data_IF_054894770336
#
_entry.id   IF_054894770336
#
_cell.length_a   1.000
_cell.length_b   1.000
_cell.length_c   1.000
_cell.angle_alpha   90.00
_cell.angle_beta   90.00
_cell.angle_gamma   90.00
#
_symmetry.space_group_name_H-M   'P 1'
#
loop_
_entity.id
_entity.type
_entity.pdbx_description
1 polymer ?
#
# COMPACT_ATOMS: atom_id res chain seq x y z
N UNK A 1 19.39 -20.43 -14.80
CA UNK A 1 17.88 -20.31 -15.56
C UNK A 1 17.14 -20.02 -14.78
N UNK A 2 16.58 -21.46 -13.97
CA UNK A 2 16.01 -21.69 -13.23
C UNK A 2 15.26 -20.83 -12.81
N UNK A 3 16.04 -20.05 -11.88
CA UNK A 3 15.93 -18.94 -10.63
C UNK A 3 15.14 -17.74 -11.00
N UNK A 4 15.67 -17.04 -12.30
CA UNK A 4 15.16 -16.08 -13.07
C UNK A 4 14.07 -16.68 -13.64
N UNK A 5 13.51 -17.69 -14.38
CA UNK A 5 12.08 -18.13 -14.72
C UNK A 5 11.43 -17.97 -13.50
N UNK A 6 11.27 -18.45 -12.58
CA UNK A 6 11.09 -18.72 -11.41
C UNK A 6 10.48 -16.76 -10.70
N UNK A 7 11.64 -15.72 -10.70
CA UNK A 7 11.14 -15.03 -10.40
C UNK A 7 10.55 -14.15 -11.38
N UNK A 8 10.69 -14.50 -12.80
CA UNK A 8 9.60 -13.61 -13.93
C UNK A 8 8.15 -14.31 -13.69
N UNK A 9 8.30 -15.47 -13.64
CA UNK A 9 6.55 -16.09 -13.09
C UNK A 9 5.84 -15.52 -12.12
N UNK A 10 6.64 -15.54 -10.85
CA UNK A 10 6.18 -14.60 -9.80
C UNK A 10 5.33 -13.52 -9.50
N UNK A 11 6.52 -12.33 -10.74
CA UNK A 11 6.32 -11.08 -11.23
C UNK A 11 4.65 -11.34 -11.87
N UNK A 12 4.88 -12.01 -12.78
CA UNK A 12 3.95 -11.76 -13.87
C UNK A 12 2.37 -12.20 -13.05
N UNK A 13 2.37 -13.49 -12.39
CA UNK A 13 1.55 -13.72 -12.00
C UNK A 13 0.70 -12.54 -10.73
N UNK A 14 1.11 -11.30 -10.23
CA UNK A 14 1.12 -11.11 -9.07
C UNK A 14 -0.21 -10.26 -10.14
N UNK A 15 -1.59 -10.17 -9.02
CA UNK A 15 -2.45 -9.35 -9.13
C UNK A 15 -3.18 -8.26 -8.41
N UNK A 16 -3.33 -7.05 -8.53
CA UNK A 16 -4.15 -6.08 -7.56
C UNK A 16 -5.07 -6.40 -7.32
N UNK A 17 -5.60 -7.13 -6.01
CA UNK A 17 -6.71 -7.91 -4.95
C UNK A 17 -7.33 -7.04 -4.13
N UNK A 18 -8.53 -6.20 -4.64
CA UNK A 18 -9.47 -5.45 -3.67
C UNK A 18 -10.30 -5.89 -2.83
N UNK A 19 -10.21 -7.45 -2.38
CA UNK A 19 -11.33 -8.24 -1.96
C UNK A 19 -10.22 -8.72 -1.03
N UNK A 20 -10.57 -8.93 0.24
CA UNK A 20 -9.86 -9.79 1.47
C UNK A 20 -10.13 -10.57 2.66
N UNK A 21 -9.21 -11.47 2.97
CA UNK A 21 -10.00 -12.51 3.99
C UNK A 21 -10.26 -11.72 5.23
N UNK A 22 -10.80 -11.39 6.29
CA UNK A 22 -10.96 -10.95 7.57
C UNK A 22 -9.96 -11.45 8.79
N UNK A 23 -9.12 -12.51 8.78
CA UNK A 23 -7.98 -13.18 9.45
C UNK A 23 -6.85 -12.10 9.15
N UNK A 24 -5.69 -11.73 10.56
CA UNK A 24 -4.95 -11.17 10.73
C UNK A 24 -3.70 -11.60 9.74
N UNK A 25 -2.88 -11.52 9.23
CA UNK A 25 -1.72 -11.64 8.45
C UNK A 25 -0.58 -11.68 9.53
N UNK A 26 0.10 -13.29 9.75
CA UNK A 26 1.21 -13.48 10.97
C UNK A 26 2.20 -13.07 10.62
N UNK A 27 2.78 -12.63 11.99
CA UNK A 27 3.77 -11.29 11.82
C UNK A 27 5.24 -11.96 11.42
N UNK A 28 5.42 -13.19 11.12
CA UNK A 28 6.36 -13.36 10.53
C UNK A 28 6.37 -12.92 8.82
N UNK A 29 5.44 -13.17 8.22
CA UNK A 29 5.00 -12.72 6.66
C UNK A 29 5.39 -11.54 7.03
N UNK A 30 4.59 -10.41 7.60
CA UNK A 30 5.16 -8.97 7.48
C UNK A 30 6.20 -8.36 7.77
N UNK A 31 6.99 -9.03 8.86
CA UNK A 31 8.53 -9.08 8.96
C UNK A 31 9.32 -9.15 7.56
N UNK A 32 9.15 -10.60 6.81
CA UNK A 32 9.46 -10.54 5.43
C UNK A 32 9.31 -9.94 4.47
N UNK A 33 8.03 -9.15 4.36
CA UNK A 33 7.33 -8.14 3.44
C UNK A 33 8.69 -6.97 3.39
N UNK A 34 8.90 -6.54 4.76
CA UNK A 34 9.49 -5.73 5.53
C UNK A 34 10.81 -5.43 4.88
N UNK A 35 11.44 -6.62 5.31
CA UNK A 35 12.89 -6.72 4.94
C UNK A 35 13.32 -7.18 3.33
N UNK A 36 12.36 -7.42 2.71
CA UNK A 36 11.96 -7.06 1.63
C UNK A 36 12.33 -5.70 0.59
N UNK A 37 11.48 -5.07 1.20
CA UNK A 37 11.26 -3.87 0.50
C UNK A 37 12.26 -2.67 0.86
N UNK A 38 13.18 -2.65 2.32
CA UNK A 38 14.22 -2.26 2.72
C UNK A 38 15.57 -2.17 2.13
N UNK A 39 15.68 -3.63 0.98
CA UNK A 39 16.65 -3.52 0.25
C UNK A 39 16.43 -2.95 -1.48
N UNK A 40 15.19 -2.17 -1.60
CA UNK A 40 14.78 -1.28 -2.57
C UNK A 40 16.47 -0.17 -2.58
N UNK A 41 16.76 0.12 -3.79
CA UNK A 41 18.12 0.69 -4.31
C UNK A 41 17.32 2.27 -3.52
N UNK A 42 18.27 3.37 -2.78
CA UNK A 42 18.06 4.47 -2.60
C UNK A 42 19.10 5.44 -2.87
N UNK A 43 18.68 7.11 -3.43
CA UNK A 43 19.57 7.99 -3.89
C UNK A 43 20.36 8.07 -2.57
N UNK A 44 21.39 8.15 -2.82
CA UNK A 44 22.97 7.78 -1.50
C UNK A 44 22.63 7.51 -0.76
N UNK A 45 21.63 6.19 -0.55
CA UNK A 45 21.84 5.30 0.64
C UNK A 45 20.52 6.03 1.58
N UNK A 46 19.97 6.73 1.62
CA UNK A 46 18.76 7.42 1.98
C UNK A 46 17.88 6.84 2.87
N UNK A 47 17.47 5.63 2.68
CA UNK A 47 16.30 4.67 2.89
C UNK A 47 15.16 5.32 3.24
N UNK A 48 14.79 6.28 2.44
CA UNK A 48 13.85 7.52 3.17
C UNK A 48 12.13 6.96 2.61
N UNK A 49 12.11 5.10 3.48
CA UNK A 49 10.83 5.04 3.72
C UNK A 49 10.59 4.70 4.93
N UNK A 50 8.85 5.01 5.29
CA UNK A 50 8.45 4.65 6.58
C UNK A 50 7.36 3.67 6.18
N UNK A 51 7.30 2.44 7.08
CA UNK A 51 6.46 2.00 6.86
C UNK A 51 5.36 1.65 7.90
N UNK A 52 4.06 1.96 8.29
CA UNK A 52 3.25 1.70 8.84
C UNK A 52 2.44 0.92 8.90
N UNK A 53 2.55 -0.02 10.11
CA UNK A 53 1.30 -1.09 9.85
C UNK A 53 0.34 -1.03 10.90
N UNK A 54 -0.97 -0.74 10.53
CA UNK A 54 -2.23 -0.73 11.32
C UNK A 54 -2.68 -2.05 11.40
N UNK A 55 -2.90 -1.97 12.45
CA UNK A 55 -3.66 -3.65 12.83
C UNK A 55 -4.68 -3.25 13.72
N UNK A 56 -5.06 -1.82 14.49
CA UNK A 56 -6.87 -1.84 15.26
C UNK A 56 -7.63 -1.31 14.54
N UNK A 57 -8.97 -2.36 14.42
CA UNK A 57 -9.65 -2.22 13.56
C UNK A 57 -10.63 -1.03 13.08
N UNK A 58 -11.14 -0.55 14.44
CA UNK A 58 -11.20 1.07 14.50
C UNK A 58 -10.57 1.99 13.34
N UNK A 59 -9.47 1.82 13.79
CA UNK A 59 -8.99 2.76 13.34
C UNK A 59 -8.87 2.69 11.35
N UNK A 60 -8.96 0.97 10.67
CA UNK A 60 -9.15 0.49 9.57
C UNK A 60 -10.28 1.20 9.21
N UNK A 61 -11.08 0.88 9.77
CA UNK A 61 -12.58 1.12 9.67
C UNK A 61 -12.81 2.59 9.37
N UNK A 62 -12.21 3.35 9.82
CA UNK A 62 -11.87 4.93 9.72
C UNK A 62 -11.36 5.44 8.50
N UNK A 63 -10.28 4.84 7.79
CA UNK A 63 -9.52 4.72 6.72
C UNK A 63 -10.27 4.46 5.92
N UNK A 64 -11.28 3.13 5.89
CA UNK A 64 -11.92 3.01 4.90
C UNK A 64 -13.13 3.72 4.43
N UNK A 65 -13.64 4.34 5.38
CA UNK A 65 -14.68 5.77 5.65
C UNK A 65 -14.27 7.14 4.37
N UNK A 66 -13.44 7.21 5.15
CA UNK A 66 -12.52 8.24 3.97
C UNK A 66 -11.91 7.98 2.85
N UNK A 67 -11.57 7.02 2.36
CA UNK A 67 -10.95 6.06 0.98
C UNK A 67 -12.88 6.41 -0.02
N UNK A 68 -13.59 5.78 1.27
CA UNK A 68 -14.93 5.54 0.15
C UNK A 68 -15.16 6.69 -0.21
N UNK A 69 -15.50 7.97 0.89
CA UNK A 69 -15.55 9.38 0.19
C UNK A 69 -14.93 9.89 -0.70
N UNK A 70 -13.51 9.52 -0.55
CA UNK A 70 -12.92 10.10 -1.81
C UNK A 70 -12.83 9.53 -3.15
N UNK A 71 -13.42 8.20 -3.46
CA UNK A 71 -13.91 7.62 -4.77
C UNK A 71 -15.54 7.96 -4.73
N UNK A 72 -16.14 8.24 -4.10
CA UNK A 72 -17.62 8.75 -4.17
C UNK A 72 -17.23 10.53 -4.87
N UNK A 73 -16.54 10.66 -4.77
CA UNK A 73 -15.66 12.36 -4.92
C UNK A 73 -15.27 12.39 -6.64
N UNK A 74 -14.77 11.16 -6.79
CA UNK A 74 -14.42 11.22 -7.96
C UNK A 74 -15.04 10.66 -8.91
N UNK A 75 -15.99 10.08 -8.90
CA UNK A 75 -16.93 9.36 -10.16
C UNK A 75 -18.23 10.55 -9.96
N UNK A 76 -18.08 11.78 -9.27
CA UNK A 76 -18.76 12.85 -9.39
C UNK A 76 -18.88 13.40 -10.30
N UNK A 77 -20.08 13.88 -11.59
CA UNK A 77 -20.37 14.62 -12.42
C UNK A 77 -19.32 13.38 -13.53
N UNK A 78 -19.08 12.51 -13.65
CA UNK A 78 -18.74 11.34 -14.29
C UNK A 78 -19.89 10.75 -15.14
N UNK A 79 -20.07 10.62 -16.52
CA UNK A 79 -20.85 9.57 -17.02
C UNK A 79 -20.77 8.33 -16.44
N UNK A 80 -22.25 7.63 -16.51
CA UNK A 80 -22.28 6.35 -15.37
C UNK A 80 -22.01 5.24 -16.95
N UNK A 81 -21.90 5.82 -18.37
CA UNK A 81 -21.94 4.60 -18.78
C UNK A 81 -20.37 4.40 -19.26
N UNK A 82 -19.19 5.35 -18.56
CA UNK A 82 -17.86 5.46 -18.38
C UNK A 82 -17.34 3.89 -17.93
N UNK A 83 -16.16 3.28 -18.36
CA UNK A 83 -15.75 1.90 -17.94
C UNK A 83 -15.34 2.46 -16.48
N UNK A 84 -15.06 3.96 -16.35
CA UNK A 84 -14.26 4.13 -15.07
C UNK A 84 -15.05 4.24 -13.82
N UNK A 85 -16.35 5.16 -14.01
CA UNK A 85 -17.67 5.05 -13.34
C UNK A 85 -18.46 3.57 -12.85
N UNK A 86 -18.31 2.90 -13.93
CA UNK A 86 -18.74 1.35 -13.67
C UNK A 86 -17.97 0.57 -12.62
N UNK A 87 -16.26 1.14 -12.63
CA UNK A 87 -15.16 -0.03 -12.44
C UNK A 87 -15.38 0.48 -10.23
N UNK A 88 -15.55 1.62 -10.35
CA UNK A 88 -15.59 2.32 -8.47
C UNK A 88 -17.27 2.32 -8.56
N UNK A 89 -17.92 2.38 -9.01
CA UNK A 89 -19.15 1.68 -8.75
C UNK A 89 -19.45 0.27 -8.21
N UNK A 90 -18.52 -0.06 -9.08
CA UNK A 90 -18.79 -2.09 -8.52
C UNK A 90 -18.07 -1.94 -6.89
N UNK A 91 -16.80 -1.16 -7.23
CA UNK A 91 -15.95 -1.19 -6.05
C UNK A 91 -16.38 -0.87 -4.72
N UNK A 92 -17.65 0.58 -4.80
CA UNK A 92 -17.93 0.63 -3.35
C UNK A 92 -19.52 0.40 -3.04
N UNK A 93 -19.97 -1.12 -4.28
CA UNK A 93 -21.05 -1.78 -3.96
C UNK A 93 -20.58 -2.48 -2.37
N UNK A 94 -21.66 -2.51 -1.13
CA UNK A 94 -21.87 -3.29 0.00
C UNK A 94 -21.35 -4.54 -0.26
N UNK A 95 -20.41 -5.13 0.63
CA UNK A 95 -20.34 -6.96 0.40
C UNK A 95 -20.98 -7.34 1.69
N UNK A 96 -21.61 -8.68 1.40
CA UNK A 96 -22.46 -9.15 2.65
C UNK A 96 -21.96 -9.20 3.68
N UNK A 97 -20.60 -8.69 4.32
CA UNK A 97 -19.95 -8.80 4.85
C UNK A 97 -19.47 -7.45 5.80
N UNK A 98 -20.03 -6.65 5.16
CA UNK A 98 -19.45 -5.39 5.70
C UNK A 98 -18.78 -4.58 4.62
N UNK A 99 -19.19 -3.22 4.83
CA UNK A 99 -17.96 -2.31 3.97
C UNK A 99 -16.91 -2.47 3.30
N UNK A 100 -16.36 -2.68 1.98
CA UNK A 100 -15.40 -3.00 1.08
C UNK A 100 -14.49 -2.26 1.84
N UNK A 101 -13.49 -3.02 2.28
CA UNK A 101 -12.02 -2.34 2.74
C UNK A 101 -11.43 -2.86 4.07
N UNK A 102 -11.70 -3.99 4.27
CA UNK A 102 -11.61 -4.85 5.92
C UNK A 102 -10.14 -5.37 5.23
N UNK A 103 -8.80 -5.03 4.93
CA UNK A 103 -7.42 -5.12 5.26
C UNK A 103 -6.47 -4.24 5.02
N UNK A 104 -5.30 -4.48 5.63
CA UNK A 104 -4.66 -3.49 7.19
C UNK A 104 -3.28 -3.60 7.14
N UNK A 105 -2.99 -3.16 5.87
CA UNK A 105 -1.56 -2.60 5.73
C UNK A 105 -1.17 -1.14 4.91
N UNK A 106 -0.80 0.02 5.77
CA UNK A 106 -1.48 1.17 4.95
C UNK A 106 0.54 1.32 4.70
N UNK A 107 1.14 0.64 3.86
CA UNK A 107 2.30 1.27 3.73
C UNK A 107 2.36 2.83 2.83
N UNK A 108 2.71 3.61 3.62
CA UNK A 108 2.72 5.37 3.09
C UNK A 108 4.61 5.27 2.68
N UNK A 109 5.15 5.13 1.66
CA UNK A 109 6.02 5.52 1.04
C UNK A 109 6.31 7.40 1.16
N UNK A 110 6.19 7.89 2.57
CA UNK A 110 6.54 9.30 2.74
C UNK A 110 8.57 8.91 2.48
N UNK A 111 8.99 9.70 0.84
CA UNK A 111 10.07 10.54 1.25
C UNK A 111 9.69 11.58 1.85
N UNK A 112 10.99 11.29 3.31
CA UNK A 112 10.49 12.79 3.85
C UNK A 112 11.22 13.74 3.01
N UNK A 113 10.22 14.74 2.50
CA UNK A 113 10.51 16.12 2.02
C UNK A 113 11.83 16.94 3.22
N UNK A 114 12.47 16.68 3.02
CA UNK A 114 13.79 17.30 4.27
C UNK A 114 13.02 18.31 5.20
N UNK A 115 13.48 17.53 5.87
CA UNK A 115 13.10 18.42 7.52
C UNK A 115 14.31 19.08 7.53
N UNK A 116 14.88 20.20 6.47
CA UNK A 116 15.80 21.14 6.65
C UNK A 116 17.02 20.41 7.22
N UNK A 117 17.34 19.62 6.88
CA UNK A 117 18.68 19.21 6.71
C UNK A 117 19.60 18.82 5.67
N UNK A 118 21.08 19.29 5.96
CA UNK A 118 21.62 19.54 4.67
C UNK A 118 21.94 18.09 4.64
N UNK A 119 22.90 17.89 2.81
CA UNK A 119 23.21 16.78 2.39
C UNK A 119 24.63 16.90 3.19
N UNK A 120 25.55 17.04 4.05
CA UNK A 120 26.57 17.07 5.08
C UNK A 120 25.58 16.53 6.40
N UNK A 121 24.74 16.51 6.79
CA UNK A 121 24.35 15.73 8.21
C UNK A 121 23.85 14.90 7.55
N UNK A 122 23.47 14.00 6.39
CA UNK A 122 22.80 12.99 6.29
C UNK A 122 23.94 12.15 5.62
N UNK A 123 25.34 12.41 5.28
CA UNK A 123 26.47 11.96 5.50
C UNK A 123 27.12 11.10 6.27
N UNK A 124 26.53 11.52 7.73
CA UNK A 124 27.17 10.94 8.97
C UNK A 124 26.28 9.48 9.31
N UNK A 125 25.31 8.85 8.67
CA UNK A 125 24.16 8.04 9.06
C UNK A 125 25.16 6.72 8.22
N UNK A 126 26.00 6.54 6.96
CA UNK A 126 26.10 6.31 5.97
C UNK A 126 27.44 5.46 6.28
N UNK A 127 27.97 4.83 7.74
CA UNK A 127 28.79 4.02 8.07
C UNK A 127 28.52 3.33 9.32
N UNK A 128 27.81 2.19 8.88
CA UNK A 128 27.68 0.67 9.80
C UNK A 128 26.84 -0.30 8.81
#
# INVERSE_FOLDING_TARGET
MERASLLLNLIRSRRSIRRFRSDSIPREYLDMILEAARWVPSAGYRQPWRFIIVSDMNTLEKIGEIYQDMRVADIKGVSSTSNYYKAIAKELEPTSTGTSLRQRLFVSLSVPTLNNLSVRELGRWIAQ
#
